data_IF_763024229256
#
_entry.id   IF_763024229256
#
_cell.length_a   1.000
_cell.length_b   1.000
_cell.length_c   1.000
_cell.angle_alpha   90.00
_cell.angle_beta   90.00
_cell.angle_gamma   90.00
#
_symmetry.space_group_name_H-M   'P 1'
#
loop_
_entity.id
_entity.type
_entity.pdbx_description
1 polymer ?
#
# COMPACT_ATOMS: atom_id res chain seq x y z
N UNK A 1 53.06 34.41 -22.27
CA UNK A 1 53.16 35.76 -21.39
C UNK A 1 52.02 36.43 -21.26
N UNK A 2 51.09 37.44 -20.40
CA UNK A 2 51.17 37.12 -18.96
C UNK A 2 49.37 37.04 -18.78
N UNK A 3 49.02 36.10 -17.98
CA UNK A 3 47.51 35.50 -17.25
C UNK A 3 47.48 36.51 -16.12
N UNK A 4 46.73 37.79 -16.52
CA UNK A 4 46.62 38.77 -15.20
C UNK A 4 45.86 37.90 -13.97
N UNK A 5 46.35 37.54 -12.97
CA UNK A 5 45.54 36.75 -11.33
C UNK A 5 44.82 38.40 -10.87
N UNK A 6 43.50 37.69 -10.97
CA UNK A 6 42.51 38.57 -10.06
C UNK A 6 42.54 38.14 -8.34
N UNK A 7 42.66 38.90 -7.60
CA UNK A 7 42.94 38.29 -6.17
C UNK A 7 41.24 37.83 -5.67
N UNK A 8 41.06 36.96 -4.72
CA UNK A 8 39.98 36.01 -4.29
C UNK A 8 39.17 36.98 -3.59
N UNK A 9 38.01 36.97 -3.66
CA UNK A 9 36.72 37.77 -2.95
C UNK A 9 36.53 36.67 -1.96
N UNK A 10 36.79 37.51 -0.65
CA UNK A 10 36.71 37.00 0.73
C UNK A 10 34.84 37.40 0.86
N UNK A 11 34.45 36.26 1.15
CA UNK A 11 32.95 36.07 1.50
C UNK A 11 32.68 36.21 3.21
N UNK A 12 32.07 37.46 3.46
CA UNK A 12 31.34 37.14 4.84
C UNK A 12 29.78 36.54 4.94
N UNK A 13 30.14 35.45 6.10
CA UNK A 13 28.94 34.96 6.74
C UNK A 13 27.73 36.08 7.33
N UNK A 14 26.44 35.74 6.73
CA UNK A 14 25.30 36.20 6.92
C UNK A 14 24.37 36.06 7.99
N UNK A 15 24.62 35.14 9.11
CA UNK A 15 23.90 35.20 10.07
C UNK A 15 24.09 36.32 11.00
N UNK A 16 22.87 36.47 11.41
CA UNK A 16 22.91 38.11 12.35
C UNK A 16 24.19 37.39 13.61
N UNK A 17 24.74 38.81 13.81
CA UNK A 17 25.61 38.71 15.08
C UNK A 17 27.03 37.75 14.76
N UNK A 18 27.25 37.32 13.66
CA UNK A 18 28.51 36.71 12.53
C UNK A 18 29.35 37.69 11.58
N UNK A 19 30.59 37.90 12.50
CA UNK A 19 31.41 38.89 12.41
C UNK A 19 32.65 38.04 11.20
N UNK A 20 32.46 36.93 11.13
CA UNK A 20 34.01 36.21 10.59
C UNK A 20 33.84 35.69 9.45
N UNK A 21 34.82 36.03 8.40
CA UNK A 21 35.19 35.71 7.01
C UNK A 21 35.07 34.36 6.56
N UNK A 22 34.85 34.02 5.81
CA UNK A 22 34.99 32.52 5.56
C UNK A 22 35.47 32.27 3.62
N UNK A 23 36.62 31.45 3.62
CA UNK A 23 37.63 31.27 2.80
C UNK A 23 36.67 29.97 1.93
N UNK A 24 36.94 30.64 0.66
CA UNK A 24 36.18 29.37 -0.81
C UNK A 24 36.24 28.40 -0.38
N UNK A 25 37.27 27.62 0.32
CA UNK A 25 37.68 26.04 0.29
C UNK A 25 36.61 25.49 1.36
N UNK A 26 36.26 26.15 2.43
CA UNK A 26 35.15 25.83 3.58
C UNK A 26 34.16 25.74 3.52
N UNK A 27 33.10 24.99 3.41
CA UNK A 27 32.03 25.27 3.24
C UNK A 27 31.08 25.36 4.42
N UNK A 28 31.70 25.35 5.38
CA UNK A 28 30.85 25.48 6.57
C UNK A 28 31.93 27.01 7.40
N UNK A 29 30.95 28.13 7.72
CA UNK A 29 32.05 28.94 8.80
C UNK A 29 32.90 27.98 10.19
N UNK A 30 33.46 28.09 10.37
CA UNK A 30 34.18 27.54 11.84
C UNK A 30 33.42 28.20 13.06
N UNK A 31 32.87 29.08 12.94
CA UNK A 31 32.42 29.93 14.11
C UNK A 31 30.96 29.30 14.28
N UNK A 32 29.81 29.41 13.65
CA UNK A 32 28.65 29.12 13.67
C UNK A 32 28.22 27.58 13.14
N UNK A 33 29.01 27.15 12.66
CA UNK A 33 28.54 25.59 12.05
C UNK A 33 27.34 25.76 10.90
N UNK A 34 27.08 26.86 10.54
CA UNK A 34 26.03 27.15 9.26
C UNK A 34 27.24 26.91 7.65
N UNK A 35 26.04 26.53 6.73
CA UNK A 35 26.91 26.28 5.51
C UNK A 35 26.38 27.78 4.76
N UNK A 36 27.96 28.37 3.77
CA UNK A 36 27.65 29.00 3.19
C UNK A 36 27.08 28.77 1.88
N UNK A 37 25.97 29.64 1.23
CA UNK A 37 25.33 29.76 0.46
C UNK A 37 25.87 29.55 -1.02
N UNK A 38 27.38 30.08 -1.17
CA UNK A 38 27.54 30.45 -2.55
C UNK A 38 29.26 29.74 -2.46
N UNK A 39 29.43 28.69 -3.00
CA UNK A 39 30.44 27.72 -3.58
C UNK A 39 29.89 26.89 -5.28
N UNK A 40 29.70 27.78 -6.61
CA UNK A 40 29.86 27.47 -7.13
C UNK A 40 31.12 26.53 -7.38
N UNK A 41 31.75 25.24 -7.38
CA UNK A 41 32.22 25.14 -8.21
C UNK A 41 32.71 24.80 -9.82
N UNK A 42 33.41 25.73 -10.49
CA UNK A 42 33.97 24.67 -11.81
C UNK A 42 34.73 24.23 -11.81
N UNK A 43 34.43 22.70 -11.90
CA UNK A 43 34.84 21.58 -12.77
C UNK A 43 34.26 20.80 -13.96
N UNK A 44 34.66 20.66 -14.87
CA UNK A 44 33.89 20.94 -16.46
C UNK A 44 34.10 18.89 -16.35
N UNK A 45 32.69 18.77 -16.40
CA UNK A 45 32.08 17.17 -17.19
C UNK A 45 31.05 17.04 -17.37
N UNK A 46 30.77 17.47 -18.55
CA UNK A 46 29.45 18.34 -18.88
C UNK A 46 28.03 17.14 -18.87
N UNK A 47 27.36 17.55 -18.38
CA UNK A 47 25.83 17.04 -17.96
C UNK A 47 24.89 18.63 -18.36
N UNK A 48 24.56 18.44 -19.74
CA UNK A 48 24.15 19.69 -20.27
C UNK A 48 22.52 19.58 -19.25
N UNK A 49 22.86 20.86 -18.69
CA UNK A 49 21.20 21.29 -17.75
C UNK A 49 20.88 22.63 -18.64
N UNK A 50 19.38 22.11 -19.26
CA UNK A 50 18.30 22.97 -19.75
C UNK A 50 18.05 23.43 -18.77
N UNK A 51 18.02 24.69 -17.72
CA UNK A 51 17.43 25.28 -16.45
C UNK A 51 16.17 25.81 -16.96
N UNK A 52 14.56 25.76 -16.49
CA UNK A 52 14.27 26.14 -16.37
C UNK A 52 12.95 25.56 -14.50
N UNK A 53 13.29 26.49 -13.77
CA UNK A 53 11.69 26.44 -12.63
C UNK A 53 11.76 25.13 -11.90
N UNK A 54 12.74 24.39 -11.26
CA UNK A 54 12.80 23.55 -10.13
C UNK A 54 11.42 22.42 -9.20
N UNK A 55 12.17 21.50 -9.66
CA UNK A 55 12.86 20.47 -9.19
C UNK A 55 12.71 19.25 -10.29
N UNK A 56 14.66 18.96 -9.98
CA UNK A 56 15.01 18.41 -10.77
C UNK A 56 14.77 17.14 -10.93
N UNK A 57 14.18 16.81 -12.33
CA UNK A 57 14.07 15.31 -12.82
C UNK A 57 15.57 15.18 -13.43
N UNK A 58 15.80 13.51 -12.34
CA UNK A 58 16.76 12.87 -12.69
C UNK A 58 16.70 12.03 -14.07
N UNK A 59 17.60 12.69 -15.17
CA UNK A 59 17.23 11.91 -16.66
C UNK A 59 19.04 11.20 -16.47
N UNK A 60 19.28 9.60 -16.86
CA UNK A 60 19.94 9.18 -17.04
C UNK A 60 20.56 9.19 -18.43
N UNK A 61 22.02 9.53 -18.75
CA UNK A 61 22.30 8.89 -20.27
C UNK A 61 22.13 7.72 -20.37
N UNK A 62 21.58 7.66 -22.04
CA UNK A 62 21.26 6.50 -22.49
C UNK A 62 22.18 5.83 -22.45
N UNK A 63 22.49 4.15 -23.39
CA UNK A 63 23.39 3.55 -24.17
C UNK A 63 24.08 4.60 -25.56
N UNK A 64 25.54 4.66 -25.20
CA UNK A 64 26.14 5.71 -26.12
C UNK A 64 26.12 4.64 -27.37
N UNK A 65 26.34 3.24 -27.21
CA UNK A 65 25.76 2.37 -28.86
C UNK A 65 24.38 3.11 -29.68
N UNK A 66 24.04 3.52 -30.50
CA UNK A 66 23.87 4.52 -31.31
C UNK A 66 22.34 3.36 -31.89
N UNK A 67 22.59 1.75 -31.82
CA UNK A 67 21.79 1.27 -32.48
C UNK A 67 21.04 -0.08 -30.80
N UNK A 68 21.49 0.13 -29.80
CA UNK A 68 20.61 -0.18 -28.78
C UNK A 68 19.40 0.52 -28.20
N UNK A 69 18.79 -0.60 -28.02
CA UNK A 69 17.43 -0.07 -27.49
C UNK A 69 17.04 0.38 -25.97
N UNK A 70 18.20 0.54 -25.28
CA UNK A 70 18.36 0.50 -23.70
C UNK A 70 18.45 2.15 -23.60
N UNK A 71 17.91 2.74 -22.46
CA UNK A 71 17.28 4.10 -22.34
C UNK A 71 18.63 4.53 -20.83
N UNK A 72 19.17 3.53 -20.61
CA UNK A 72 20.42 4.04 -19.88
C UNK A 72 21.35 3.61 -19.63
N UNK A 73 22.69 4.06 -19.92
CA UNK A 73 24.24 3.68 -19.62
C UNK A 73 24.27 2.89 -18.14
N UNK A 74 25.46 2.22 -18.05
CA UNK A 74 25.56 1.36 -16.95
C UNK A 74 26.07 2.21 -15.57
N UNK A 75 26.78 3.31 -15.49
CA UNK A 75 26.73 4.18 -14.95
C UNK A 75 25.39 5.60 -14.63
N UNK A 76 24.87 5.87 -15.93
CA UNK A 76 23.79 6.31 -15.92
C UNK A 76 24.39 8.04 -16.81
N UNK A 77 26.18 7.96 -17.17
CA UNK A 77 26.87 8.81 -17.11
C UNK A 77 26.78 8.76 -18.75
N UNK A 78 26.79 9.87 -19.06
CA UNK A 78 27.06 10.04 -20.91
C UNK A 78 28.59 9.53 -21.79
N UNK A 79 27.77 8.79 -22.53
CA UNK A 79 28.89 8.40 -23.33
C UNK A 79 29.60 6.85 -22.85
N UNK A 80 28.62 6.80 -22.26
CA UNK A 80 28.76 5.09 -21.37
C UNK A 80 27.99 3.77 -22.02
N UNK A 81 28.26 2.68 -22.45
CA UNK A 81 27.31 1.45 -22.41
C UNK A 81 26.63 1.01 -21.69
N UNK A 82 25.46 0.52 -22.00
CA UNK A 82 24.37 -0.17 -20.91
C UNK A 82 24.93 -1.19 -20.27
N UNK A 83 25.84 -1.98 -20.80
CA UNK A 83 26.43 -3.28 -20.49
C UNK A 83 27.42 -4.01 -20.93
N UNK A 84 28.73 -4.88 -21.01
CA UNK A 84 29.31 -5.28 -21.72
C UNK A 84 28.99 -5.61 -22.68
N UNK A 85 27.77 -6.82 -22.79
CA UNK A 85 27.55 -7.40 -24.21
C UNK A 85 27.73 -5.60 -25.31
N UNK A 86 27.26 -4.90 -25.02
CA UNK A 86 26.93 -3.20 -26.04
C UNK A 86 28.61 -2.86 -26.28
N UNK A 87 29.20 -3.06 -25.15
CA UNK A 87 30.83 -2.56 -24.77
C UNK A 87 31.60 -3.25 -26.00
N UNK A 88 31.04 -4.67 -26.04
CA UNK A 88 32.19 -5.81 -26.74
C UNK A 88 31.57 -5.83 -27.65
N UNK A 89 30.42 -4.60 -28.42
CA UNK A 89 29.97 -4.20 -30.00
C UNK A 89 28.44 -4.86 -30.36
N UNK A 90 27.78 -5.86 -29.49
CA UNK A 90 26.81 -6.19 -29.93
C UNK A 90 25.91 -5.45 -29.11
N UNK A 91 24.77 -4.85 -29.57
CA UNK A 91 23.50 -3.99 -29.15
C UNK A 91 22.81 -5.04 -28.18
N UNK A 92 22.03 -4.96 -27.09
CA UNK A 92 20.99 -5.23 -26.69
C UNK A 92 20.07 -5.20 -27.72
N UNK A 93 19.38 -7.01 -27.79
CA UNK A 93 18.30 -7.26 -28.45
C UNK A 93 16.65 -6.88 -28.21
N UNK A 94 17.00 -6.23 -26.52
CA UNK A 94 15.69 -5.53 -26.18
C UNK A 94 16.05 -4.51 -25.56
N UNK A 95 15.35 -3.74 -24.46
CA UNK A 95 15.01 -3.01 -23.51
C UNK A 95 15.26 -3.30 -22.02
N UNK A 96 16.76 -3.91 -22.08
CA UNK A 96 17.42 -4.65 -20.92
C UNK A 96 17.59 -3.68 -19.28
N UNK A 97 18.30 -2.37 -20.36
CA UNK A 97 18.43 -1.38 -19.44
C UNK A 97 18.04 -0.40 -19.02
N UNK A 98 16.94 0.25 -18.43
CA UNK A 98 16.02 0.77 -18.17
C UNK A 98 16.33 2.07 -17.06
N UNK A 99 17.13 1.22 -16.11
CA UNK A 99 17.86 2.59 -15.38
C UNK A 99 19.91 1.84 -15.23
N UNK A 100 20.68 2.82 -14.56
CA UNK A 100 22.09 2.29 -14.27
C UNK A 100 22.12 1.16 -13.38
N UNK A 101 23.31 0.31 -13.41
CA UNK A 101 23.23 -1.00 -13.14
C UNK A 101 24.44 -0.19 -11.61
N UNK A 102 25.26 0.60 -11.90
CA UNK A 102 25.91 0.64 -10.81
C UNK A 102 25.42 1.47 -9.63
N UNK A 103 23.86 1.70 -9.62
CA UNK A 103 22.70 2.06 -8.86
C UNK A 103 22.38 0.75 -7.91
N UNK A 104 22.55 -0.13 -8.55
CA UNK A 104 22.02 -1.77 -7.81
C UNK A 104 23.37 -2.05 -6.78
N UNK A 105 24.41 -1.55 -6.84
CA UNK A 105 25.17 -1.78 -6.51
C UNK A 105 26.31 -1.15 -5.41
N UNK A 106 25.34 -0.32 -4.65
CA UNK A 106 26.35 0.88 -3.85
C UNK A 106 25.98 1.62 -2.69
N UNK A 107 25.52 1.44 -1.55
CA UNK A 107 25.48 2.21 -0.28
C UNK A 107 25.35 1.35 0.73
N UNK A 108 26.72 0.15 1.21
CA UNK A 108 26.69 -0.15 2.07
C UNK A 108 27.80 0.71 2.76
N UNK A 109 28.16 1.86 3.40
CA UNK A 109 28.66 2.09 4.28
C UNK A 109 28.21 3.64 4.92
N UNK A 110 28.05 2.99 6.31
CA UNK A 110 28.66 3.39 7.47
C UNK A 110 28.10 4.96 8.04
N UNK A 111 26.98 5.24 8.42
CA UNK A 111 26.95 6.21 9.66
C UNK A 111 26.34 6.09 10.58
N UNK A 112 26.44 5.47 12.00
CA UNK A 112 26.80 6.03 12.72
C UNK A 112 25.46 6.38 13.89
N UNK A 113 25.64 5.26 14.79
CA UNK A 113 24.56 5.56 15.90
C UNK A 113 25.06 6.27 17.04
N UNK A 114 23.87 7.00 17.27
CA UNK A 114 23.99 7.83 18.59
C UNK A 114 23.73 6.77 19.78
N UNK A 115 24.47 7.30 20.85
CA UNK A 115 24.53 6.45 22.22
C UNK A 115 23.30 6.91 23.10
N UNK A 116 23.34 6.25 24.04
CA UNK A 116 22.73 6.35 25.49
C UNK A 116 23.15 7.61 26.22
N UNK A 117 21.74 8.37 26.64
CA UNK A 117 22.10 9.15 27.82
C UNK A 117 20.65 9.63 28.23
N UNK A 118 20.58 10.00 30.10
CA UNK A 118 21.22 9.58 31.12
C UNK A 118 19.97 10.15 31.98
N UNK A 119 19.13 9.89 32.71
CA UNK A 119 18.21 9.93 33.59
C UNK A 119 18.37 11.01 34.30
N UNK A 120 18.07 11.67 34.72
CA UNK A 120 18.22 12.92 36.27
C UNK A 120 17.34 12.73 36.46
N UNK A 121 17.14 12.48 38.58
CA UNK A 121 15.85 12.56 39.19
C UNK A 121 16.14 13.80 39.45
N UNK A 122 15.02 13.92 40.29
CA UNK A 122 14.48 15.48 40.83
C UNK A 122 12.95 15.48 42.00
N UNK A 123 13.66 15.27 43.13
CA UNK A 123 12.61 15.24 44.36
C UNK A 123 11.65 16.27 44.31
N UNK A 124 10.47 16.16 44.34
CA UNK A 124 9.71 16.98 45.06
C UNK A 124 9.24 16.39 46.31
N UNK A 125 8.89 16.90 47.38
CA UNK A 125 7.99 16.41 48.80
C UNK A 125 6.95 17.29 48.70
N UNK A 126 5.78 16.54 49.33
CA UNK A 126 4.37 17.35 49.94
C UNK A 126 3.85 15.95 50.22
N UNK A 127 3.70 16.18 51.97
CA UNK A 127 3.15 15.52 52.54
C UNK A 127 1.75 15.87 52.70
N UNK A 128 0.71 15.25 53.64
CA UNK A 128 -0.07 15.13 54.78
C UNK A 128 -1.00 13.50 55.25
N UNK A 129 -0.79 13.23 56.10
CA UNK A 129 -1.70 12.58 56.82
C UNK A 129 -3.22 12.37 56.43
N UNK A 130 -3.85 10.83 57.11
CA UNK A 130 -3.42 10.08 58.33
C UNK A 130 -5.49 9.00 58.23
N UNK A 131 -5.27 8.07 58.74
CA UNK A 131 -6.32 7.37 59.60
C UNK A 131 -7.51 6.74 58.75
N UNK A 132 -7.11 5.07 58.67
CA UNK A 132 -8.35 4.73 59.47
C UNK A 132 -9.68 4.43 58.83
N UNK A 133 -9.84 3.22 59.15
CA UNK A 133 -11.25 2.42 59.22
C UNK A 133 -11.96 2.12 58.13
N UNK A 134 -12.44 0.81 58.04
CA UNK A 134 -13.32 -0.31 57.82
C UNK A 134 -14.93 0.24 57.48
N UNK A 135 -15.40 -0.32 55.79
CA UNK A 135 -16.86 -0.96 56.40
C UNK A 135 -17.17 -1.44 55.10
N UNK A 136 -17.27 -2.81 55.30
CA UNK A 136 -18.03 -3.26 53.77
C UNK A 136 -19.24 -2.86 53.38
N UNK A 137 -19.31 -2.81 52.36
CA UNK A 137 -19.99 -2.44 51.56
C UNK A 137 -19.99 -3.00 49.84
N UNK A 138 -20.90 -4.42 49.51
CA UNK A 138 -20.80 -5.12 48.77
C UNK A 138 -22.73 -4.31 47.92
N UNK A 139 -22.03 -3.95 46.47
CA UNK A 139 -22.89 -3.91 45.95
C UNK A 139 -22.21 -3.28 43.92
N UNK A 140 -22.84 -4.10 43.17
CA UNK A 140 -22.78 -3.25 41.87
C UNK A 140 -21.62 -2.81 41.01
N UNK A 141 -20.41 -3.76 40.67
CA UNK A 141 -20.28 -3.38 39.45
C UNK A 141 -21.17 -3.26 38.36
N UNK A 142 -20.83 -1.92 37.74
CA UNK A 142 -22.12 -1.40 36.61
C UNK A 142 -21.47 -2.34 35.54
N UNK A 143 -21.75 -3.51 34.98
CA UNK A 143 -21.33 -3.78 33.51
C UNK A 143 -22.15 -2.58 33.05
N UNK A 144 -21.74 -1.71 32.10
CA UNK A 144 -21.81 -0.99 31.01
C UNK A 144 -22.01 -1.51 30.10
N UNK A 145 -23.82 -2.12 29.51
CA UNK A 145 -23.65 -2.65 28.67
C UNK A 145 -23.27 -2.21 27.19
N UNK A 146 -22.50 -2.92 26.70
CA UNK A 146 -21.80 -2.17 25.55
C UNK A 146 -23.33 -2.35 24.16
N UNK A 147 -23.18 -1.02 23.52
CA UNK A 147 -23.83 -0.72 22.35
C UNK A 147 -23.57 -2.45 21.70
N UNK A 148 -24.52 -3.39 21.24
CA UNK A 148 -24.20 -4.36 20.40
C UNK A 148 -23.81 -3.93 19.21
N UNK A 149 -22.99 -4.99 18.42
CA UNK A 149 -22.23 -4.66 17.67
C UNK A 149 -23.34 -4.43 15.96
N UNK A 150 -23.04 -4.29 14.86
CA UNK A 150 -24.00 -3.88 13.96
C UNK A 150 -24.03 -5.12 13.76
N UNK A 151 -25.64 -5.86 13.42
CA UNK A 151 -25.89 -7.07 13.51
C UNK A 151 -25.73 -7.80 11.75
N UNK A 152 -25.14 -9.53 12.04
CA UNK A 152 -25.31 -10.20 10.93
C UNK A 152 -26.54 -10.67 11.28
N UNK A 153 -27.25 -10.39 9.77
CA UNK A 153 -28.50 -10.91 9.64
C UNK A 153 -29.01 -10.62 8.09
N UNK A 154 -30.30 -11.62 7.76
CA UNK A 154 -30.36 -11.70 6.28
C UNK A 154 -30.67 -11.48 5.37
N UNK A 155 -31.00 -11.42 3.83
CA UNK A 155 -31.36 -10.73 2.76
C UNK A 155 -32.31 -10.95 2.84
N UNK A 156 -32.65 -9.31 2.74
CA UNK A 156 -34.38 -8.62 3.03
C UNK A 156 -35.25 -9.47 4.02
N UNK A 157 -35.52 -9.13 5.42
CA UNK A 157 -37.01 -8.65 5.33
C UNK A 157 -36.46 -8.83 7.59
N UNK A 158 -35.49 -7.33 8.01
CA UNK A 158 -36.14 -7.35 9.49
C UNK A 158 -34.40 -7.21 10.12
N UNK A 159 -34.63 -5.69 10.31
CA UNK A 159 -33.50 -4.99 11.19
C UNK A 159 -32.11 -5.74 11.11
N UNK A 160 -31.16 -5.70 10.24
CA UNK A 160 -29.48 -5.42 10.02
C UNK A 160 -28.98 -6.82 9.22
N UNK A 161 -28.64 -6.10 8.01
CA UNK A 161 -28.20 -7.43 6.80
C UNK A 161 -26.65 -7.33 6.56
N UNK A 162 -26.13 -8.81 6.09
CA UNK A 162 -25.17 -8.57 6.18
C UNK A 162 -24.57 -8.29 4.48
N UNK A 163 -24.13 -7.31 3.80
CA UNK A 163 -23.27 -7.23 2.63
C UNK A 163 -21.85 -7.79 2.75
N UNK A 164 -21.88 -9.17 1.54
CA UNK A 164 -20.71 -9.45 1.27
C UNK A 164 -20.31 -9.01 -0.30
N UNK A 165 -19.17 -8.92 -0.37
CA UNK A 165 -18.28 -8.66 -1.25
C UNK A 165 -16.85 -9.35 -1.72
N UNK A 166 -16.50 -9.36 -2.81
CA UNK A 166 -14.82 -10.02 -3.13
C UNK A 166 -14.45 -9.70 -4.21
N UNK A 167 -15.71 -9.37 -5.47
CA UNK A 167 -15.08 -8.99 -7.02
C UNK A 167 -13.63 -10.14 -7.49
N UNK A 168 -13.07 -10.96 -7.55
CA UNK A 168 -12.08 -11.43 -8.07
C UNK A 168 -12.05 -11.11 -9.98
N UNK A 169 -12.33 -10.17 -10.39
CA UNK A 169 -12.63 -9.70 -11.97
C UNK A 169 -13.96 -10.43 -12.01
N UNK A 170 -14.53 -11.09 -11.98
CA UNK A 170 -16.30 -11.04 -11.81
C UNK A 170 -17.26 -11.29 -10.52
N UNK A 171 -18.37 -11.54 -10.56
CA UNK A 171 -19.41 -11.73 -9.65
C UNK A 171 -19.53 -12.67 -9.19
N UNK A 172 -18.83 -13.10 -7.64
CA UNK A 172 -19.20 -14.18 -6.99
C UNK A 172 -20.70 -14.53 -6.53
N UNK A 173 -21.32 -15.78 -5.87
CA UNK A 173 -22.38 -15.70 -5.35
C UNK A 173 -22.77 -14.82 -4.57
N UNK A 174 -22.11 -14.56 -3.93
CA UNK A 174 -22.31 -13.06 -2.37
C UNK A 174 -22.38 -11.90 -3.11
N UNK A 175 -21.55 -11.68 -4.11
CA UNK A 175 -21.49 -10.57 -4.70
C UNK A 175 -22.54 -10.21 -5.30
N UNK A 176 -23.39 -11.43 -6.33
CA UNK A 176 -24.80 -10.85 -6.89
C UNK A 176 -25.76 -10.86 -6.13
N UNK A 177 -26.05 -11.72 -4.70
CA UNK A 177 -27.15 -12.00 -3.90
C UNK A 177 -27.06 -10.62 -2.81
N UNK A 178 -26.03 -9.85 -2.62
CA UNK A 178 -25.89 -8.27 -2.17
C UNK A 178 -25.71 -7.77 -2.98
N UNK A 179 -25.77 -7.61 -4.16
CA UNK A 179 -25.28 -6.68 -4.94
C UNK A 179 -24.06 -5.51 -4.68
N UNK A 180 -23.21 -5.97 -3.99
CA UNK A 180 -21.99 -5.12 -3.77
C UNK A 180 -20.62 -5.42 -4.15
N UNK A 181 -20.72 -5.89 -5.16
CA UNK A 181 -19.50 -6.29 -6.29
C UNK A 181 -18.85 -4.75 -6.43
N UNK A 182 -19.48 -4.14 -6.28
CA UNK A 182 -18.67 -2.81 -6.58
C UNK A 182 -17.51 -1.93 -5.68
N UNK A 183 -17.49 -2.79 -4.28
CA UNK A 183 -17.13 -2.83 -3.39
C UNK A 183 -15.57 -3.46 -2.72
N UNK A 184 -15.57 -4.16 -3.96
CA UNK A 184 -14.13 -5.40 -4.07
C UNK A 184 -12.95 -3.94 -4.99
N UNK A 185 -11.66 -5.03 -4.73
CA UNK A 185 -10.85 -3.63 -5.06
C UNK A 185 -10.55 -4.09 -6.38
N UNK A 186 -10.77 -5.12 -6.82
CA UNK A 186 -10.17 -5.42 -8.13
C UNK A 186 -11.35 -4.75 -9.70
N UNK A 187 -12.64 -4.21 -8.43
CA UNK A 187 -14.11 -3.88 -9.41
C UNK A 187 -13.34 -2.77 -10.35
N UNK A 188 -14.29 -2.72 -11.35
CA UNK A 188 -13.84 -1.11 -12.46
C UNK A 188 -13.88 0.00 -11.83
N UNK A 189 -13.47 1.06 -11.56
CA UNK A 189 -13.82 2.10 -11.59
C UNK A 189 -12.27 3.23 -11.54
N UNK A 190 -12.28 3.96 -12.19
CA UNK A 190 -12.12 5.21 -12.28
C UNK A 190 -11.57 6.30 -11.21
N UNK A 191 -9.99 5.90 -10.79
CA UNK A 191 -9.44 6.28 -9.20
C UNK A 191 -8.13 7.21 -9.70
N UNK A 192 -8.40 8.72 -9.33
CA UNK A 192 -7.57 9.14 -9.06
C UNK A 192 -6.71 9.78 -8.16
N UNK A 193 -5.41 9.34 -7.86
CA UNK A 193 -4.61 9.58 -6.97
C UNK A 193 -2.74 10.03 -7.06
N UNK A 194 -2.91 11.29 -6.54
CA UNK A 194 -0.95 10.89 -6.57
C UNK A 194 -0.15 9.96 -6.38
N UNK A 195 0.54 9.47 -7.30
CA UNK A 195 2.14 8.74 -6.82
C UNK A 195 3.04 9.11 -6.69
N UNK A 196 3.58 9.68 -5.96
CA UNK A 196 4.67 10.86 -5.32
C UNK A 196 4.27 12.22 -5.70
N UNK A 197 5.18 12.61 -6.52
CA UNK A 197 4.22 14.08 -7.28
C UNK A 197 3.75 13.93 -8.33
N UNK A 198 3.04 12.98 -9.10
CA UNK A 198 2.17 12.38 -10.25
C UNK A 198 0.98 12.08 -10.06
N UNK A 199 0.61 12.87 -10.52
CA UNK A 199 -1.51 12.83 -10.71
C UNK A 199 -2.02 11.07 -11.72
N UNK A 200 -2.08 10.31 -11.28
CA UNK A 200 -2.39 9.29 -11.98
C UNK A 200 -3.86 9.12 -11.98
N UNK A 201 -4.51 8.62 -13.00
CA UNK A 201 -5.63 7.46 -12.81
C UNK A 201 -5.50 6.29 -13.09
N UNK A 202 -6.40 5.28 -12.41
CA UNK A 202 -6.19 3.86 -12.22
C UNK A 202 -7.32 3.03 -12.64
N UNK A 203 -7.80 1.85 -13.35
CA UNK A 203 -8.97 1.66 -13.60
C UNK A 203 -9.74 0.34 -12.90
N UNK A 204 -8.74 0.53 -11.42
CA UNK A 204 -9.42 -0.04 -10.17
C UNK A 204 -8.57 0.39 -8.96
N UNK A 205 -9.29 -0.36 -8.06
CA UNK A 205 -8.17 0.26 -6.61
C UNK A 205 -7.06 -0.32 -6.47
N UNK A 206 -6.96 -1.93 -6.81
CA UNK A 206 -5.93 -3.04 -6.87
C UNK A 206 -4.88 -1.99 -7.32
N UNK A 207 -5.05 -2.01 -8.86
CA UNK A 207 -3.91 -1.10 -9.58
C UNK A 207 -3.68 0.43 -8.94
N UNK A 208 -4.14 0.87 -8.36
CA UNK A 208 -3.94 2.30 -7.55
C UNK A 208 -3.45 2.06 -6.73
N UNK A 209 -3.87 0.64 -5.49
CA UNK A 209 -2.98 0.22 -4.40
C UNK A 209 -1.50 -0.27 -5.00
N UNK A 210 -0.86 -1.02 -5.63
CA UNK A 210 -0.04 -1.40 -6.28
C UNK A 210 1.17 -0.76 -7.16
N UNK A 211 0.10 0.51 -7.36
CA UNK A 211 1.25 1.44 -7.84
C UNK A 211 1.70 2.19 -6.56
N UNK A 212 1.24 2.54 -5.55
CA UNK A 212 1.60 3.12 -4.18
C UNK A 212 2.86 2.48 -3.72
N UNK A 213 2.73 1.00 -3.69
CA UNK A 213 4.09 -0.26 -3.43
C UNK A 213 5.14 -0.05 -4.05
N UNK A 214 5.15 0.53 -6.06
CA UNK A 214 5.72 0.79 -6.61
C UNK A 214 5.80 1.60 -7.47
N UNK A 215 6.08 2.92 -6.87
CA UNK A 215 5.63 4.12 -7.37
C UNK A 215 6.56 4.19 -8.55
N UNK A 216 7.98 3.81 -9.07
CA UNK A 216 8.46 3.92 -10.17
C UNK A 216 7.99 3.43 -11.60
N UNK A 217 7.07 2.80 -11.65
CA UNK A 217 6.41 1.79 -12.55
C UNK A 217 4.74 1.67 -12.14
N UNK A 218 4.27 3.45 -11.41
CA UNK A 218 3.26 3.51 -11.35
C UNK A 218 2.16 3.92 -12.25
N UNK A 219 2.85 4.06 -13.53
CA UNK A 219 2.47 4.79 -14.79
C UNK A 219 1.78 3.09 -15.64
N UNK A 220 2.58 1.80 -15.32
CA UNK A 220 1.67 0.56 -15.87
C UNK A 220 0.80 0.26 -15.32
N UNK A 221 0.47 0.23 -14.18
CA UNK A 221 -0.45 -0.07 -13.21
C UNK A 221 -1.90 1.24 -13.77
N UNK A 222 -1.47 2.04 -14.19
CA UNK A 222 -2.51 2.97 -14.54
C UNK A 222 -3.37 2.38 -15.64
N UNK A 223 -2.70 1.71 -16.43
CA UNK A 223 -3.39 0.85 -17.84
C UNK A 223 -3.90 -0.34 -17.21
N UNK A 224 -4.07 -0.84 -16.15
CA UNK A 224 -3.62 -2.13 -15.90
C UNK A 224 -5.33 -2.45 -15.37
N UNK A 225 -5.92 -3.98 -15.15
CA UNK A 225 -7.44 -4.06 -14.51
C UNK A 225 -6.80 -4.43 -13.20
N UNK A 226 -7.41 -5.18 -11.85
CA UNK A 226 -7.16 -5.69 -11.14
C UNK A 226 -6.39 -6.57 -11.24
N UNK A 227 -6.96 -8.00 -12.23
CA UNK A 227 -5.97 -8.87 -12.04
C UNK A 227 -4.29 -8.80 -12.97
N UNK A 228 -4.38 -7.95 -13.96
CA UNK A 228 -3.16 -7.30 -14.96
C UNK A 228 -2.54 -6.58 -13.43
N UNK A 229 -2.75 -5.81 -12.26
CA UNK A 229 -2.20 -5.36 -11.39
C UNK A 229 -1.59 -6.35 -10.77
N UNK A 230 -2.28 -7.57 -10.10
CA UNK A 230 -1.86 -8.57 -9.21
C UNK A 230 -0.89 -8.81 -9.76
N UNK A 231 -1.26 -9.40 -10.99
CA UNK A 231 0.21 -10.48 -11.84
C UNK A 231 0.93 -9.65 -11.80
N UNK A 232 0.97 -8.02 -12.34
CA UNK A 232 2.54 -7.34 -11.94
C UNK A 232 3.16 -7.50 -10.79
N UNK A 233 2.14 -7.13 -10.06
CA UNK A 233 2.84 -6.94 -8.29
C UNK A 233 3.41 -7.94 -8.05
N UNK A 234 2.96 -9.55 -8.79
CA UNK A 234 3.72 -10.40 -8.27
C UNK A 234 5.41 -10.55 -8.42
N UNK A 235 5.36 -10.14 -10.15
CA UNK A 235 6.58 -10.65 -10.31
C UNK A 235 7.24 -9.34 -10.16
N UNK A 236 7.11 -7.84 -9.70
CA UNK A 236 7.97 -7.31 -8.95
C UNK A 236 8.59 -7.84 -7.61
N UNK A 237 7.29 -8.35 -7.05
CA UNK A 237 8.00 -8.39 -5.17
C UNK A 237 9.45 -9.54 -5.63
N UNK A 238 9.30 -10.59 -6.36
CA UNK A 238 10.30 -11.12 -6.72
C UNK A 238 11.90 -10.65 -7.06
N UNK A 239 11.71 -9.46 -7.87
CA UNK A 239 12.80 -8.70 -8.37
C UNK A 239 13.04 -7.68 -7.25
N UNK A 240 12.01 -6.78 -6.88
CA UNK A 240 12.21 -5.58 -5.65
C UNK A 240 11.53 -5.48 -4.71
N UNK A 241 12.16 -4.77 -3.91
CA UNK A 241 11.27 -4.71 -2.65
C UNK A 241 10.49 -3.49 -2.95
N UNK A 242 9.38 -3.70 -2.08
CA UNK A 242 8.05 -2.59 -1.96
C UNK A 242 8.43 -1.55 -1.74
N UNK A 243 8.06 -0.57 -1.68
CA UNK A 243 7.87 0.53 -0.95
C UNK A 243 6.89 0.66 0.33
N UNK A 244 7.58 0.37 1.26
CA UNK A 244 6.60 -0.06 2.68
C UNK A 244 6.14 1.37 3.51
N UNK A 245 6.54 3.04 2.56
CA UNK A 245 5.74 4.22 2.89
C UNK A 245 5.15 4.02 2.21
N UNK A 246 4.59 3.21 1.16
CA UNK A 246 3.37 3.26 -0.23
C UNK A 246 3.82 4.74 -0.72
N UNK A 247 4.49 5.62 -1.02
CA UNK A 247 4.74 6.86 -1.93
C UNK A 247 4.42 7.99 -0.96
N UNK A 248 4.94 7.40 0.61
CA UNK A 248 4.64 8.48 1.47
C UNK A 248 3.16 8.84 2.24
N UNK A 249 2.19 7.87 2.08
CA UNK A 249 1.45 7.13 2.75
C UNK A 249 1.53 6.77 4.12
N UNK A 250 2.39 6.42 4.27
CA UNK A 250 2.92 5.95 5.82
C UNK A 250 2.63 4.20 5.62
N UNK A 251 1.36 3.55 5.45
CA UNK A 251 1.73 2.33 6.11
C UNK A 251 0.19 1.86 5.15
N UNK A 252 0.11 0.40 5.07
CA UNK A 252 -0.97 -0.72 4.20
C UNK A 252 -2.35 0.14 3.96
N UNK A 253 -2.31 0.38 5.55
CA UNK A 253 -3.88 0.55 6.34
C UNK A 253 -4.15 2.27 5.73
N UNK A 254 -2.88 2.48 5.83
CA UNK A 254 -3.46 4.58 5.50
C UNK A 254 -3.49 4.39 3.59
N UNK A 255 -2.27 3.97 3.00
CA UNK A 255 -2.30 4.01 1.36
C UNK A 255 -3.47 3.02 0.88
N UNK A 256 -4.48 2.37 1.38
CA UNK A 256 -5.35 1.66 1.03
C UNK A 256 -6.87 2.78 1.46
N UNK A 257 -6.61 3.80 2.40
CA UNK A 257 -7.58 4.70 2.94
C UNK A 257 -7.70 5.72 1.69
N UNK A 258 -6.54 6.38 1.25
CA UNK A 258 -6.55 7.29 -0.18
C UNK A 258 -6.78 6.89 -0.88
N UNK A 259 -6.97 5.03 -1.66
CA UNK A 259 -7.57 4.45 -2.88
C UNK A 259 -8.83 5.04 -2.79
N UNK A 260 -9.65 4.18 -1.67
CA UNK A 260 -11.16 3.89 -1.48
C UNK A 260 -11.60 5.41 -1.10
N UNK A 261 -11.18 6.61 -0.50
CA UNK A 261 -11.72 8.31 -0.74
C UNK A 261 -11.59 7.95 -2.26
N UNK A 262 -10.61 7.86 -2.66
CA UNK A 262 -10.36 8.54 -4.29
C UNK A 262 -11.38 7.72 -5.26
N UNK A 263 -11.55 6.31 -4.94
CA UNK A 263 -12.69 5.62 -5.99
C UNK A 263 -14.05 6.19 -5.31
N UNK A 264 -14.60 6.45 -3.92
CA UNK A 264 -15.99 6.76 -3.76
C UNK A 264 -16.06 8.31 -3.88
N UNK A 265 -15.06 9.32 -3.73
CA UNK A 265 -15.01 10.75 -3.78
C UNK A 265 -15.17 10.74 -5.50
N UNK A 266 -14.71 9.99 -6.32
CA UNK A 266 -14.56 10.02 -7.92
C UNK A 266 -15.85 9.64 -8.32
N UNK A 267 -16.42 9.14 -7.95
CA UNK A 267 -17.39 8.30 -8.37
C UNK A 267 -18.73 8.42 -7.41
N UNK A 268 -19.67 9.64 -7.62
CA UNK A 268 -21.07 9.76 -7.04
C UNK A 268 -22.41 8.83 -7.08
N UNK A 269 -22.44 7.89 -8.19
CA UNK A 269 -22.79 6.60 -7.87
C UNK A 269 -22.58 5.88 -6.72
N UNK A 270 -20.76 5.41 -6.96
CA UNK A 270 -20.69 4.13 -6.01
C UNK A 270 -20.65 4.99 -4.31
N UNK A 271 -20.57 6.19 -4.55
CA UNK A 271 -20.16 6.87 -3.41
C UNK A 271 -22.13 6.65 -2.52
N UNK A 272 -23.07 6.86 -3.45
CA UNK A 272 -24.44 6.87 -3.46
C UNK A 272 -24.50 5.28 -2.64
N UNK A 273 -24.44 4.45 -3.80
CA UNK A 273 -24.60 2.62 -3.48
C UNK A 273 -23.49 2.61 -1.89
N UNK A 274 -22.32 3.31 -1.79
CA UNK A 274 -21.79 2.60 -0.41
C UNK A 274 -22.59 3.24 0.46
N UNK A 275 -23.43 4.59 0.80
CA UNK A 275 -24.06 5.10 1.71
C UNK A 275 -25.52 4.27 1.75
N UNK A 276 -26.03 3.74 0.98
CA UNK A 276 -26.94 2.91 0.97
C UNK A 276 -26.59 1.19 1.17
N UNK A 277 -25.69 0.91 1.25
CA UNK A 277 -25.95 0.00 2.50
C UNK A 277 -26.34 0.10 3.73
N UNK A 278 -26.40 1.64 4.15
CA UNK A 278 -27.10 1.45 5.48
C UNK A 278 -26.15 1.32 6.83
N UNK A 279 -26.49 0.66 7.47
CA UNK A 279 -25.85 0.37 8.99
C UNK A 279 -25.57 -1.36 8.75
N UNK A 280 -25.61 -1.54 7.12
CA UNK A 280 -24.88 -3.58 6.94
C UNK A 280 -23.82 -3.41 7.63
N UNK A 281 -23.43 -5.02 7.67
CA UNK A 281 -21.47 -4.85 7.70
C UNK A 281 -21.22 -5.78 6.66
N UNK A 282 -20.15 -4.85 6.15
CA UNK A 282 -19.23 -4.97 5.25
C UNK A 282 -18.37 -6.10 5.50
N UNK A 283 -18.94 -7.38 4.42
CA UNK A 283 -17.72 -8.19 4.39
C UNK A 283 -16.83 -9.01 3.32
N UNK A 284 -15.73 -8.72 3.53
CA UNK A 284 -15.10 -8.81 2.38
C UNK A 284 -14.92 -10.68 2.46
N UNK A 285 -15.32 -11.24 1.50
CA UNK A 285 -15.70 -12.79 1.86
C UNK A 285 -15.13 -13.08 0.52
N UNK A 286 -13.91 -14.39 0.85
CA UNK A 286 -13.49 -15.68 0.12
C UNK A 286 -13.66 -16.51 -0.17
N UNK A 287 -13.88 -17.22 -1.23
CA UNK A 287 -14.48 -19.00 -1.15
C UNK A 287 -13.08 -19.41 -0.37
N UNK A 288 -11.85 -18.96 -1.03
CA UNK A 288 -10.80 -19.24 -0.71
C UNK A 288 -10.42 -19.06 0.55
N UNK A 289 -9.56 -19.94 1.75
CA UNK A 289 -9.07 -20.26 2.98
C UNK A 289 -7.85 -19.89 2.63
N UNK A 290 -7.09 -19.26 3.49
CA UNK A 290 -5.45 -19.30 3.40
C UNK A 290 -4.93 -18.26 2.65
N UNK A 291 -5.86 -17.24 1.89
CA UNK A 291 -5.35 -16.07 0.89
C UNK A 291 -4.98 -14.72 1.25
N UNK A 292 -5.62 -14.13 2.66
CA UNK A 292 -5.64 -13.09 2.32
C UNK A 292 -6.45 -12.42 4.04
N UNK A 293 -5.59 -13.05 4.66
CA UNK A 293 -6.20 -13.03 6.42
C UNK A 293 -6.97 -11.50 7.06
N UNK A 294 -5.73 -10.62 6.09
CA UNK A 294 -5.53 -8.58 7.00
C UNK A 294 -6.99 -8.31 6.13
N UNK A 295 -6.99 -8.65 5.01
CA UNK A 295 -7.59 -7.49 4.06
C UNK A 295 -9.27 -8.49 3.72
N UNK A 296 -9.86 -9.98 4.00
CA UNK A 296 -10.52 -10.39 4.06
C UNK A 296 -10.95 -11.21 5.31
N UNK A 297 -12.16 -11.35 5.02
CA UNK A 297 -12.74 -12.72 6.62
C UNK A 297 -11.54 -13.81 6.62
N UNK A 298 -11.24 -14.38 5.31
CA UNK A 298 -10.25 -15.51 5.28
C UNK A 298 -11.37 -16.77 4.91
N UNK A 299 -12.47 -16.43 4.27
CA UNK A 299 -13.40 -17.56 4.15
C UNK A 299 -14.01 -18.46 4.95
N UNK A 300 -13.54 -18.18 6.42
CA UNK A 300 -13.60 -18.76 7.31
C UNK A 300 -14.02 -17.83 8.28
N UNK A 301 -14.15 -16.63 8.30
CA UNK A 301 -14.36 -15.65 9.50
C UNK A 301 -13.29 -15.46 10.44
N UNK A 302 -11.82 -16.39 10.39
CA UNK A 302 -10.93 -15.73 11.47
C UNK A 302 -9.75 -14.75 10.62
N UNK A 303 -10.10 -14.14 9.30
CA UNK A 303 -9.56 -13.17 9.15
C UNK A 303 -10.19 -11.50 9.79
N UNK A 304 -9.22 -10.83 8.61
CA UNK A 304 -9.50 -9.21 9.94
C UNK A 304 -10.29 -8.28 9.39
N UNK A 305 -10.96 -8.70 8.14
CA UNK A 305 -11.60 -7.86 7.50
C UNK A 305 -11.69 -6.44 6.81
N UNK A 306 -10.13 -6.38 7.29
CA UNK A 306 -9.79 -4.53 7.27
C UNK A 306 -10.24 -3.75 5.87
N UNK A 307 -10.73 -4.93 4.90
CA UNK A 307 -11.40 -3.56 3.29
C UNK A 307 -12.50 -3.69 3.90
N UNK A 308 -13.55 -4.58 4.62
CA UNK A 308 -15.00 -4.13 4.94
C UNK A 308 -14.62 -3.10 5.94
N UNK A 309 -14.20 -3.33 7.05
CA UNK A 309 -13.80 -2.10 8.18
C UNK A 309 -13.41 -0.96 7.70
N UNK A 310 -12.41 -0.62 6.60
CA UNK A 310 -12.09 0.80 5.62
C UNK A 310 -13.13 1.31 5.66
N UNK A 311 -14.50 0.52 4.47
CA UNK A 311 -15.39 0.75 3.52
C UNK A 311 -16.66 1.47 4.77
N UNK A 312 -16.79 0.52 5.69
CA UNK A 312 -17.94 1.05 6.63
C UNK A 312 -17.24 2.56 7.69
N UNK A 313 -15.54 2.92 7.87
CA UNK A 313 -15.31 4.22 8.03
C UNK A 313 -15.46 4.96 6.93
N UNK A 314 -15.52 4.80 6.00
CA UNK A 314 -15.78 5.63 4.36
C UNK A 314 -17.08 6.03 4.63
N UNK A 315 -18.45 4.76 4.30
CA UNK A 315 -19.48 5.17 4.52
C UNK A 315 -19.74 6.74 5.90
N UNK A 316 -19.47 6.14 7.45
CA UNK A 316 -19.65 7.11 7.97
C UNK A 316 -19.46 8.48 7.11
N UNK A 317 -17.81 8.66 7.11
CA UNK A 317 -17.74 10.07 6.39
C UNK A 317 -18.04 10.74 5.77
N UNK A 318 -18.75 9.40 4.93
CA UNK A 318 -19.65 10.27 3.84
C UNK A 318 -21.08 10.83 4.08
N UNK A 319 -21.69 9.78 5.06
CA UNK A 319 -22.98 9.92 5.53
C UNK A 319 -22.84 11.07 6.78
N UNK A 320 -21.51 11.72 7.39
CA UNK A 320 -21.66 12.57 8.25
C UNK A 320 -21.70 13.60 7.25
N UNK A 321 -21.15 13.49 5.98
CA UNK A 321 -20.86 15.05 5.46
C UNK A 321 -22.35 15.68 4.61
N UNK A 322 -23.88 14.38 5.02
CA UNK A 322 -24.39 14.19 4.53
C UNK A 322 -25.20 14.51 6.06
N UNK A 323 -25.06 14.77 6.71
CA UNK A 323 -25.85 15.10 8.07
C UNK A 323 -26.44 13.68 8.28
N UNK A 324 -26.43 12.60 7.87
CA UNK A 324 -26.95 11.45 8.42
C UNK A 324 -26.09 10.86 9.55
N UNK A 325 -26.38 9.96 10.36
CA UNK A 325 -26.27 9.77 11.36
C UNK A 325 -25.52 7.84 10.83
N UNK A 326 -24.48 7.27 11.27
CA UNK A 326 -24.29 6.14 11.03
C UNK A 326 -23.95 5.17 12.05
N UNK A 327 -24.35 4.29 12.72
CA UNK A 327 -24.25 4.06 14.09
C UNK A 327 -23.13 2.49 14.04
N UNK A 328 -23.06 2.36 12.53
CA UNK A 328 -21.66 1.30 12.51
C UNK A 328 -20.08 1.91 12.81
N UNK A 329 -20.23 3.69 12.49
CA UNK A 329 -18.77 4.11 12.97
C UNK A 329 -18.65 4.25 14.39
N UNK A 330 -19.77 4.72 14.69
CA UNK A 330 -20.11 5.30 16.16
C UNK A 330 -19.55 3.57 16.86
N UNK A 331 -19.81 2.48 16.71
CA UNK A 331 -19.55 1.13 17.22
C UNK A 331 -18.31 1.11 17.25
N UNK A 332 -17.77 1.15 15.70
CA UNK A 332 -16.37 1.12 14.81
C UNK A 332 -15.24 1.56 16.24
N UNK A 333 -15.40 3.17 16.44
CA UNK A 333 -14.79 4.11 17.16
C UNK A 333 -14.32 3.20 18.70
N UNK A 334 -15.83 2.90 19.01
CA UNK A 334 -16.03 2.23 20.35
C UNK A 334 -14.70 1.51 20.54
N UNK A 335 -14.72 0.57 19.73
CA UNK A 335 -13.83 -0.92 19.42
C UNK A 335 -12.63 -0.65 19.03
N UNK A 336 -12.43 0.16 18.47
CA UNK A 336 -11.15 0.62 17.96
C UNK A 336 -9.95 1.90 18.24
N UNK A 337 -10.85 3.23 18.95
CA UNK A 337 -10.32 4.21 19.53
C UNK A 337 -9.90 4.74 18.12
N UNK A 338 -8.73 5.19 18.10
CA UNK A 338 -7.56 5.83 17.35
C UNK A 338 -7.44 4.89 16.01
N UNK A 339 -8.05 5.45 14.68
CA UNK A 339 -7.95 5.11 13.42
C UNK A 339 -6.53 5.60 13.08
N UNK A 340 -6.29 6.77 13.36
CA UNK A 340 -4.54 7.41 13.18
C UNK A 340 -3.44 6.27 13.34
N UNK A 341 -3.70 5.24 13.44
CA UNK A 341 -2.48 3.94 13.77
C UNK A 341 -2.28 3.18 12.01
N UNK A 342 -0.88 2.97 12.56
CA UNK A 342 -0.43 2.32 11.30
C UNK A 342 -1.45 0.72 11.04
N UNK A 343 -2.06 0.01 11.82
CA UNK A 343 -2.89 -0.92 12.17
C UNK A 343 -3.91 -1.28 12.62
N UNK A 344 -5.23 -1.31 12.66
CA UNK A 344 -6.25 -1.24 13.21
C UNK A 344 -6.31 -2.10 14.19
N UNK A 345 -6.48 -1.89 15.68
CA UNK A 345 -6.59 -2.98 16.51
C UNK A 345 -7.91 -2.74 17.25
N UNK A 346 -8.57 -3.93 17.28
CA UNK A 346 -9.69 -3.94 17.82
C UNK A 346 -9.63 -4.30 19.66
N UNK A 347 -9.93 -3.24 20.36
CA UNK A 347 -10.62 -3.20 21.87
C UNK A 347 -11.03 -4.82 22.15
N UNK A 348 -10.31 -6.09 23.08
CA UNK A 348 -11.10 -7.74 23.05
C UNK A 348 -11.82 -8.21 21.91
N UNK A 349 -12.42 -8.96 21.78
CA UNK A 349 -13.33 -9.74 20.84
C UNK A 349 -14.34 -9.00 19.97
N UNK A 350 -14.85 -8.07 20.48
CA UNK A 350 -15.86 -7.63 19.53
C UNK A 350 -15.97 -7.72 18.15
N UNK A 351 -14.91 -7.19 17.66
CA UNK A 351 -14.84 -7.40 16.08
C UNK A 351 -14.29 -8.45 15.02
N UNK A 352 -13.58 -9.55 16.00
CA UNK A 352 -13.19 -10.59 15.84
C UNK A 352 -14.84 -11.66 15.42
N UNK A 353 -15.32 -10.97 16.44
CA UNK A 353 -16.94 -11.98 16.98
C UNK A 353 -17.98 -11.71 15.77
N UNK A 354 -17.85 -10.01 15.07
CA UNK A 354 -18.84 -9.55 14.42
C UNK A 354 -18.24 -10.19 12.73
N UNK A 355 -16.99 -10.43 12.53
CA UNK A 355 -16.46 -10.77 11.48
C UNK A 355 -16.80 -12.63 11.51
N UNK A 356 -16.62 -13.12 12.12
CA UNK A 356 -17.06 -14.86 12.25
C UNK A 356 -18.72 -14.93 12.48
N UNK A 357 -19.60 -14.11 12.74
CA UNK A 357 -20.86 -13.85 12.96
C UNK A 357 -21.07 -13.62 11.56
N UNK A 358 -20.85 -12.89 10.63
CA UNK A 358 -20.83 -12.10 9.47
C UNK A 358 -20.34 -13.52 8.69
N UNK A 359 -19.23 -13.93 8.62
CA UNK A 359 -19.05 -15.48 7.85
C UNK A 359 -19.95 -16.51 7.91
N UNK A 360 -20.35 -16.55 9.08
CA UNK A 360 -21.48 -17.90 9.45
C UNK A 360 -22.59 -17.64 8.47
N UNK A 361 -23.28 -16.39 8.85
CA UNK A 361 -24.33 -16.04 8.02
C UNK A 361 -24.23 -16.15 6.65
N UNK A 362 -23.22 -15.49 6.02
CA UNK A 362 -22.93 -15.90 4.15
C UNK A 362 -22.53 -17.34 4.26
N UNK A 363 -22.08 -18.34 4.84
CA UNK A 363 -22.65 -20.02 4.70
C UNK A 363 -23.31 -20.29 5.16
N UNK A 364 -24.38 -19.77 5.66
CA UNK A 364 -25.76 -20.33 6.18
C UNK A 364 -26.59 -20.01 4.86
N UNK A 365 -26.22 -18.78 4.05
CA UNK A 365 -26.93 -18.88 3.34
C UNK A 365 -26.22 -19.37 1.67
N UNK A 366 -25.23 -19.35 1.39
CA UNK A 366 -24.45 -19.51 0.28
C UNK A 366 -23.98 -20.58 0.84
N UNK A 367 -24.40 -21.72 1.23
CA UNK A 367 -23.26 -23.82 1.52
C UNK A 367 -22.62 -23.43 0.12
N UNK A 368 -20.93 -23.33 0.49
CA UNK A 368 -20.14 -23.87 -0.55
C UNK A 368 -20.67 -25.26 -1.25
N UNK A 369 -20.73 -25.69 -2.23
CA UNK A 369 -21.37 -26.96 -2.97
C UNK A 369 -19.79 -27.86 -2.68
N UNK A 370 -20.21 -28.94 -1.28
CA UNK A 370 -19.57 -30.12 -1.43
C UNK A 370 -19.55 -30.74 -2.57
N UNK A 371 -17.81 -31.07 -2.85
CA UNK A 371 -18.17 -32.04 -4.03
C UNK A 371 -18.84 -33.14 -3.77
N UNK A 372 -19.70 -33.24 -4.74
CA UNK A 372 -20.36 -34.61 -4.68
C UNK A 372 -19.53 -35.59 -4.69
N UNK A 373 -19.53 -36.37 -3.69
CA UNK A 373 -19.02 -37.57 -4.03
C UNK A 373 -20.14 -38.44 -4.71
N UNK A 374 -19.47 -38.68 -5.96
CA UNK A 374 -20.64 -39.64 -7.11
C UNK A 374 -20.67 -40.84 -6.64
N UNK A 375 -21.46 -41.36 -6.33
CA UNK A 375 -22.00 -42.71 -5.85
C UNK A 375 -20.99 -43.69 -6.87
N UNK A 376 -19.46 -44.36 -6.39
CA UNK A 376 -19.67 -45.72 -7.05
C UNK A 376 -20.39 -46.78 -6.60
N UNK A 377 -21.37 -46.64 -7.14
CA UNK A 377 -21.98 -48.19 -7.15
C UNK A 377 -21.13 -49.42 -7.64
N UNK A 378 -20.47 -49.93 -7.16
CA UNK A 378 -19.96 -51.56 -7.17
C UNK A 378 -18.93 -51.63 -8.27
N UNK A 379 -17.64 -52.14 -7.88
CA UNK A 379 -16.49 -53.57 -7.74
C UNK A 379 -16.05 -53.70 -6.58
N UNK A 380 -15.84 -55.19 -6.17
CA UNK A 380 -15.02 -55.27 -5.08
C UNK A 380 -13.59 -55.54 -5.03
N UNK A 381 -13.19 -55.96 -3.93
CA UNK A 381 -11.95 -54.96 -3.04
C UNK A 381 -10.62 -55.87 -3.91
N UNK A 382 -9.58 -54.95 -3.66
CA UNK A 382 -8.39 -55.57 -3.71
C UNK A 382 -7.00 -54.65 -2.73
N UNK A 383 -6.44 -55.84 -2.21
CA UNK A 383 -6.01 -55.27 -1.05
C UNK A 383 -4.46 -54.24 -1.22
N UNK A 384 -4.30 -53.04 -0.97
CA UNK A 384 -2.82 -52.41 0.15
C UNK A 384 -2.13 -51.48 -0.43
N UNK A 385 -2.30 -51.03 -0.68
CA UNK A 385 -0.70 -49.77 0.08
C UNK A 385 -0.78 -48.08 0.45
N UNK A 386 -0.52 -47.38 1.43
CA UNK A 386 -0.71 -46.18 1.91
C UNK A 386 -0.77 -45.22 1.03
N UNK A 387 -1.67 -44.46 1.76
CA UNK A 387 -1.71 -42.72 1.16
C UNK A 387 -0.53 -41.83 1.49
N UNK A 388 0.06 -41.18 0.24
CA UNK A 388 1.13 -40.31 0.51
C UNK A 388 0.08 -39.17 -0.12
N UNK A 389 0.32 -37.96 0.32
CA UNK A 389 0.23 -36.68 -0.27
C UNK A 389 -0.56 -36.35 -1.65
N UNK A 390 -1.84 -36.27 -1.52
CA UNK A 390 -2.10 -35.64 -3.20
C UNK A 390 -1.64 -34.11 -3.43
N UNK A 391 -0.79 -34.22 -4.76
CA UNK A 391 -0.57 -33.38 -5.45
C UNK A 391 -1.65 -33.99 -6.85
N UNK A 392 -2.33 -33.10 -7.37
CA UNK A 392 -2.88 -33.04 -8.96
C UNK A 392 -2.12 -32.75 -9.60
N UNK A 393 -1.31 -33.07 -11.16
CA UNK A 393 -0.45 -32.94 -11.65
C UNK A 393 -1.51 -31.38 -12.62
N UNK A 394 -0.55 -31.24 -13.36
CA UNK A 394 -1.00 -29.73 -14.05
C UNK A 394 -2.11 -30.67 -15.45
N UNK A 395 -2.95 -30.28 -15.91
CA UNK A 395 -3.31 -29.94 -17.64
C UNK A 395 -2.44 -29.59 -18.45
N UNK A 396 -1.49 -29.55 -18.48
CA UNK A 396 -1.46 -28.67 -19.55
C UNK A 396 -2.67 -28.70 -21.40
N UNK A 397 -3.26 -27.37 -21.25
CA UNK A 397 -4.21 -26.25 -22.23
C UNK A 397 -2.66 -26.45 -23.36
N UNK A 398 -3.03 -26.90 -24.56
CA UNK A 398 -2.24 -26.57 -25.85
C UNK A 398 -2.29 -24.82 -25.76
N UNK A 399 -0.69 -24.84 -25.93
CA UNK A 399 -0.53 -22.78 -26.01
C UNK A 399 -1.24 -22.38 -27.23
N UNK A 400 -1.99 -21.52 -27.30
CA UNK A 400 -3.02 -20.46 -28.15
C UNK A 400 -1.26 -20.22 -29.08
N UNK A 401 -1.92 -20.30 -30.57
CA UNK A 401 -0.44 -19.10 -31.21
C UNK A 401 -0.77 -18.03 -30.77
N UNK A 402 0.14 -16.15 -30.55
CA UNK A 402 0.53 -15.32 -30.17
C UNK A 402 -0.60 -14.70 -31.32
N UNK A 403 -1.56 -13.58 -31.29
CA UNK A 403 -1.97 -12.49 -32.04
C UNK A 403 -0.93 -12.13 -33.21
N UNK A 404 -1.32 -12.50 -33.92
CA UNK A 404 -0.24 -12.00 -35.47
C UNK A 404 -0.48 -10.56 -35.28
N UNK A 405 0.56 -9.54 -35.06
CA UNK A 405 0.12 -7.82 -35.29
C UNK A 405 0.18 -7.68 -36.49
N UNK A 406 -0.23 -6.30 -36.88
CA UNK A 406 -0.73 -5.60 -38.47
C UNK A 406 0.39 -5.52 -38.78
N UNK A 407 0.89 -5.69 -39.96
CA UNK A 407 2.11 -5.16 -40.90
C UNK A 407 1.81 -4.28 -41.28
N UNK A 408 2.59 -2.72 -40.34
CA UNK A 408 2.13 -1.63 -41.08
C UNK A 408 3.27 -1.39 -42.15
N UNK A 409 2.69 -0.99 -43.63
CA UNK A 409 3.60 -0.32 -44.67
C UNK A 409 3.45 1.24 -44.10
#
# INVERSE_FOLDING_TARGET
>A
MARTGGQPRQATCKAPNCNTSVSDNEPYCKSCRRRSENVTSNSAYGSGIVTNGNRKKRTFAMCCRSNCPCTASYSGAVGEYCCRTCKDGTACARKNHVFPQSWASGNQTAAGQPSRGGAAKGDARGNTRSCSQDTRAATSQETWQLAPPPRPAPIAHGRHSVCAFYYPQKETEWDEACGCSFLGNFYPADICINVDDTRLTFRSAEAAFQALKFPWCARAFSKMDGLDAFTLKRALEDDHAPDKTFSGHGSNWQAMEVVLKAKFRSNDKLANALCDTGNSFLLEHSSAVNRERFWSDNGDGSGMNALGLRLMLIRGELRKLRGQQDACSDWLRKIFGDFNTDTPRPIGNAWRAAVQNAADRILEIYPLEQPSERHSSRRSPERSRPLTCWREPHKEFPALPPPKLPACK
#
